data_IF_352301565834
#
_entry.id   IF_352301565834
#
_cell.length_a   1.000
_cell.length_b   1.000
_cell.length_c   1.000
_cell.angle_alpha   90.00
_cell.angle_beta   90.00
_cell.angle_gamma   90.00
#
_symmetry.space_group_name_H-M   'P 1'
#
loop_
_entity.id
_entity.type
_entity.pdbx_description
1 polymer ?
#
# COMPACT_ATOMS: atom_id res chain seq x y z
N UNK A 1 -5.70 28.61 -30.56
CA UNK A 1 -7.12 28.59 -29.57
C UNK A 1 -8.19 27.69 -29.61
N UNK A 2 -8.23 26.70 -29.02
CA UNK A 2 -9.12 25.75 -28.86
C UNK A 2 -9.77 24.86 -30.19
N UNK A 3 -9.22 23.92 -30.35
CA UNK A 3 -10.02 22.84 -30.95
C UNK A 3 -9.43 21.39 -31.05
N UNK A 4 -10.22 20.11 -30.25
CA UNK A 4 -10.48 18.96 -30.92
C UNK A 4 -11.01 18.17 -29.90
N UNK A 5 -12.65 18.78 -29.36
CA UNK A 5 -13.14 17.83 -28.93
C UNK A 5 -13.92 17.38 -30.54
N UNK A 6 -14.07 16.30 -31.37
CA UNK A 6 -14.67 15.92 -32.55
C UNK A 6 -15.94 14.94 -32.39
N UNK A 7 -17.75 15.46 -32.28
CA UNK A 7 -18.03 14.41 -31.89
C UNK A 7 -18.11 13.62 -33.07
N UNK A 8 -18.61 12.28 -32.06
CA UNK A 8 -19.27 11.40 -33.46
C UNK A 8 -20.58 10.72 -32.41
N UNK A 9 -21.44 10.85 -32.91
CA UNK A 9 -22.71 10.47 -33.36
C UNK A 9 -22.93 8.93 -33.66
N UNK A 10 -24.07 8.50 -33.07
CA UNK A 10 -23.92 6.71 -32.65
C UNK A 10 -25.28 6.26 -34.57
N UNK A 11 -24.80 4.64 -34.24
CA UNK A 11 -25.88 4.09 -35.16
C UNK A 11 -25.27 3.29 -36.32
N UNK A 12 -24.82 2.30 -36.38
CA UNK A 12 -24.84 1.21 -37.48
C UNK A 12 -25.10 0.02 -36.31
N UNK A 13 -26.15 -0.85 -36.79
CA UNK A 13 -26.68 -1.82 -35.94
C UNK A 13 -26.00 -3.25 -36.72
N UNK A 14 -25.29 -4.34 -36.69
CA UNK A 14 -25.46 -5.57 -37.31
C UNK A 14 -25.29 -6.56 -36.43
N UNK A 15 -26.78 -7.35 -37.02
CA UNK A 15 -26.95 -8.94 -36.28
C UNK A 15 -25.99 -9.49 -36.08
N UNK A 16 -25.19 -10.52 -35.42
CA UNK A 16 -24.52 -11.83 -35.60
C UNK A 16 -25.42 -12.48 -34.34
N UNK A 17 -26.05 -13.47 -34.66
CA UNK A 17 -26.87 -14.54 -33.79
C UNK A 17 -25.55 -14.96 -32.61
N UNK A 18 -26.13 -15.21 -31.56
CA UNK A 18 -24.92 -15.37 -30.72
C UNK A 18 -25.40 -17.27 -30.60
N UNK A 19 -24.93 -18.21 -30.63
CA UNK A 19 -25.40 -19.59 -30.26
C UNK A 19 -25.15 -19.81 -28.52
N UNK A 20 -26.35 -20.24 -27.77
CA UNK A 20 -25.80 -20.35 -26.02
C UNK A 20 -25.30 -21.68 -26.22
N UNK A 21 -24.42 -21.74 -25.48
CA UNK A 21 -24.38 -22.96 -24.58
C UNK A 21 -23.20 -22.60 -23.12
N UNK A 22 -24.00 -22.98 -22.40
CA UNK A 22 -23.89 -22.92 -20.87
C UNK A 22 -22.92 -22.76 -20.12
N UNK A 23 -22.65 -21.66 -19.54
CA UNK A 23 -21.16 -21.98 -18.96
C UNK A 23 -22.38 -21.10 -17.01
N UNK A 24 -23.41 -21.67 -16.43
CA UNK A 24 -23.29 -21.21 -15.30
C UNK A 24 -22.79 -22.01 -14.03
N UNK A 25 -21.51 -21.56 -13.63
CA UNK A 25 -20.50 -22.04 -12.84
C UNK A 25 -20.18 -21.72 -11.63
N UNK A 26 -19.52 -20.21 -12.66
CA UNK A 26 -18.75 -19.22 -11.39
C UNK A 26 -18.86 -18.29 -11.33
N UNK A 27 -19.94 -17.39 -11.74
CA UNK A 27 -20.63 -16.47 -11.46
C UNK A 27 -21.37 -16.23 -9.97
N UNK A 28 -21.34 -17.28 -8.94
CA UNK A 28 -21.62 -17.34 -7.53
C UNK A 28 -20.69 -16.96 -6.37
N UNK A 29 -19.31 -16.91 -6.70
CA UNK A 29 -18.51 -17.12 -5.80
C UNK A 29 -17.79 -15.65 -5.60
N UNK A 30 -18.16 -14.66 -6.51
CA UNK A 30 -17.65 -13.46 -6.23
C UNK A 30 -18.05 -12.47 -5.23
N UNK A 31 -19.29 -12.93 -4.31
CA UNK A 31 -19.77 -11.79 -3.56
C UNK A 31 -19.61 -11.97 -2.50
N UNK A 32 -18.80 -13.05 -1.65
CA UNK A 32 -18.32 -12.69 -0.13
C UNK A 32 -17.45 -11.52 0.05
N UNK A 33 -16.94 -11.06 -0.43
CA UNK A 33 -15.83 -9.75 0.02
C UNK A 33 -15.58 -8.68 -0.49
N UNK A 34 -17.04 -8.40 -1.07
CA UNK A 34 -17.05 -7.23 -2.73
C UNK A 34 -16.73 -6.23 -2.34
N UNK A 35 -16.47 -5.50 -0.64
CA UNK A 35 -15.81 -4.37 -0.54
C UNK A 35 -14.09 -4.76 -0.86
N UNK A 36 -13.45 -5.62 -1.16
CA UNK A 36 -12.46 -5.52 -1.49
C UNK A 36 -12.16 -4.67 -2.82
N UNK A 37 -13.35 -4.86 -3.26
CA UNK A 37 -13.06 -3.75 -4.50
C UNK A 37 -13.32 -2.20 -4.47
N UNK A 38 -13.87 -1.92 -3.07
CA UNK A 38 -13.37 -0.71 -2.83
C UNK A 38 -12.23 -0.42 -1.92
N UNK A 39 -10.94 -1.28 -2.06
CA UNK A 39 -9.95 -1.16 -1.34
C UNK A 39 -9.49 0.14 -2.32
N UNK A 40 -9.11 1.45 -1.38
CA UNK A 40 -8.68 2.46 -2.26
C UNK A 40 -8.58 3.31 -1.26
N UNK A 41 -7.22 4.24 -0.85
CA UNK A 41 -7.47 5.34 0.06
C UNK A 41 -8.15 6.49 0.08
N UNK A 42 -8.69 7.05 0.61
CA UNK A 42 -9.67 8.29 1.25
C UNK A 42 -9.31 9.25 -0.20
N UNK A 43 -9.78 9.51 -0.82
CA UNK A 43 -9.44 10.22 -2.25
C UNK A 43 -9.80 12.11 -1.73
N UNK A 44 -9.61 12.77 -2.31
CA UNK A 44 -9.17 14.13 -2.17
C UNK A 44 -8.23 14.59 -1.11
N UNK A 45 -8.52 16.37 -0.92
CA UNK A 45 -7.49 16.78 -0.06
C UNK A 45 -8.37 17.56 1.51
N UNK A 46 -9.26 16.89 2.07
CA UNK A 46 -10.39 17.33 3.16
C UNK A 46 -9.61 16.23 4.17
N UNK A 47 -10.39 16.88 5.38
CA UNK A 47 -9.57 16.62 6.81
C UNK A 47 -9.21 15.31 6.80
N UNK A 48 -10.36 14.52 6.34
CA UNK A 48 -10.10 12.60 6.28
C UNK A 48 -9.59 12.04 5.29
N UNK A 49 -8.85 13.11 4.23
CA UNK A 49 -8.51 12.44 2.99
C UNK A 49 -6.83 11.77 3.63
N UNK A 50 -6.90 10.60 2.46
CA UNK A 50 -5.28 10.64 2.65
C UNK A 50 -3.66 10.70 2.34
N UNK A 51 -4.23 12.54 1.30
CA UNK A 51 -3.45 13.15 1.65
C UNK A 51 -2.73 13.73 2.87
N UNK A 52 -4.09 14.65 3.47
CA UNK A 52 -3.59 15.05 4.53
C UNK A 52 -3.38 14.02 6.16
N UNK A 53 -3.63 12.74 5.95
CA UNK A 53 -3.54 12.00 7.03
C UNK A 53 -2.50 11.01 6.83
N UNK A 54 -1.55 11.09 6.23
CA UNK A 54 -0.59 10.34 5.64
C UNK A 54 1.29 10.47 6.12
N UNK A 55 1.03 10.85 7.41
CA UNK A 55 1.97 11.33 8.22
C UNK A 55 2.97 10.23 8.18
N UNK A 56 2.92 9.65 8.96
CA UNK A 56 3.41 7.87 8.50
C UNK A 56 4.05 7.60 7.77
N UNK A 57 3.42 7.62 6.55
CA UNK A 57 3.94 7.09 5.31
C UNK A 57 4.99 7.89 4.73
N UNK A 58 4.93 9.22 5.22
CA UNK A 58 5.88 10.27 5.28
C UNK A 58 7.28 10.31 5.74
N UNK A 59 7.36 9.53 7.12
CA UNK A 59 8.13 9.52 8.32
C UNK A 59 8.89 8.33 7.60
N UNK A 60 8.40 7.01 7.17
CA UNK A 60 8.77 6.06 6.68
C UNK A 60 9.72 6.23 5.42
N UNK A 61 9.13 7.17 4.44
CA UNK A 61 9.60 7.46 3.13
C UNK A 61 11.54 8.01 3.77
N UNK A 62 11.40 9.08 5.05
CA UNK A 62 12.32 9.74 5.39
C UNK A 62 13.07 8.55 5.65
N UNK A 63 12.79 7.79 6.42
CA UNK A 63 13.49 6.55 6.91
C UNK A 63 14.66 5.53 6.31
N UNK A 64 13.62 5.44 5.01
CA UNK A 64 13.82 4.55 3.97
C UNK A 64 14.70 5.04 2.56
N UNK A 65 14.82 6.53 2.71
CA UNK A 65 15.83 6.97 1.89
C UNK A 65 17.07 6.88 1.46
N UNK A 66 17.93 6.21 2.70
CA UNK A 66 19.54 5.86 2.55
C UNK A 66 19.43 4.50 1.32
N UNK A 67 18.40 3.79 1.86
CA UNK A 67 18.30 2.75 1.07
C UNK A 67 17.96 3.07 -1.05
N UNK A 68 16.82 3.72 -0.77
CA UNK A 68 16.41 4.37 -1.53
C UNK A 68 17.54 4.77 -2.84
N UNK A 69 18.17 6.04 -1.71
CA UNK A 69 19.70 6.34 -2.57
C UNK A 69 20.44 5.52 -2.92
N UNK A 70 21.13 5.01 -1.97
CA UNK A 70 22.21 3.66 -2.46
C UNK A 70 21.77 3.00 -3.63
N UNK A 71 20.70 2.24 -3.51
CA UNK A 71 20.42 1.53 -4.40
C UNK A 71 19.68 2.16 -6.07
N UNK A 72 19.59 3.47 -5.56
CA UNK A 72 19.93 4.28 -7.23
C UNK A 72 20.93 5.15 -7.95
N UNK A 73 21.79 4.56 -7.19
CA UNK A 73 23.26 5.52 -7.56
C UNK A 73 23.66 4.25 -8.22
N UNK A 74 23.45 2.73 -7.15
CA UNK A 74 24.40 1.49 -7.70
C UNK A 74 23.18 1.06 -8.94
N UNK A 75 22.50 1.43 -9.06
CA UNK A 75 21.43 1.25 -10.16
C UNK A 75 22.18 1.66 -11.78
N UNK A 76 22.57 2.96 -11.62
CA UNK A 76 22.66 4.17 -12.77
C UNK A 76 24.23 3.48 -12.77
N UNK A 77 25.10 3.08 -11.80
CA UNK A 77 26.46 2.65 -12.49
C UNK A 77 26.35 1.70 -12.69
N UNK A 78 25.58 0.46 -12.74
CA UNK A 78 25.45 -0.73 -13.40
C UNK A 78 24.80 -0.69 -14.92
N UNK A 79 23.84 0.07 -15.08
CA UNK A 79 23.34 0.23 -16.19
C UNK A 79 24.16 1.20 -16.98
N UNK A 80 25.49 1.32 -16.58
CA UNK A 80 26.63 2.81 -17.60
C UNK A 80 25.83 4.05 -18.29
N UNK A 81 24.57 4.52 -16.94
CA UNK A 81 24.30 5.62 -17.15
C UNK A 81 22.83 6.16 -18.66
N UNK A 82 22.03 4.97 -18.51
CA UNK A 82 21.49 4.66 -19.64
C UNK A 82 20.68 5.97 -19.98
N UNK A 83 20.57 6.59 -21.37
CA UNK A 83 19.72 7.56 -21.84
C UNK A 83 18.26 7.55 -21.19
N UNK A 84 17.11 6.89 -21.24
CA UNK A 84 16.46 6.51 -20.83
C UNK A 84 15.86 5.75 -19.19
N UNK A 85 15.45 6.36 -18.53
CA UNK A 85 14.99 5.01 -16.92
C UNK A 85 13.41 5.14 -17.03
N UNK A 86 12.47 4.49 -16.39
CA UNK A 86 11.85 3.95 -16.07
C UNK A 86 11.64 3.68 -14.69
N UNK A 87 10.95 4.56 -14.34
CA UNK A 87 10.87 4.43 -12.67
C UNK A 87 9.20 4.28 -12.46
N UNK A 88 8.77 3.35 -11.06
CA UNK A 88 7.26 2.80 -11.40
C UNK A 88 7.52 3.03 -9.83
N UNK A 89 6.09 3.41 -9.09
CA UNK A 89 5.57 3.62 -7.84
C UNK A 89 4.31 2.61 -7.79
N UNK A 90 4.75 2.01 -7.11
CA UNK A 90 3.57 0.68 -6.81
C UNK A 90 2.76 0.76 -5.97
N UNK A 91 1.80 1.12 -5.99
CA UNK A 91 0.62 1.63 -4.79
C UNK A 91 0.64 3.33 -4.17
N UNK A 92 0.58 3.50 -5.40
CA UNK A 92 0.85 5.44 -5.43
C UNK A 92 0.26 5.94 -4.21
N UNK A 93 -1.26 5.71 -3.98
CA UNK A 93 -2.54 6.01 -3.16
C UNK A 93 -2.83 7.52 -3.97
N UNK A 94 -3.53 8.58 -3.29
CA UNK A 94 -3.42 9.62 -3.35
C UNK A 94 -3.23 11.04 -2.51
N UNK A 95 -2.01 11.43 -3.11
CA UNK A 95 -1.73 12.53 -2.17
C UNK A 95 -0.34 12.68 -2.49
N UNK A 96 0.58 13.86 -1.25
CA UNK A 96 2.01 14.17 -2.24
C UNK A 96 3.12 13.31 -1.78
N UNK A 97 2.83 12.33 -0.98
CA UNK A 97 4.01 11.61 0.06
C UNK A 97 4.71 10.65 -1.69
N UNK A 98 4.00 10.39 -2.98
CA UNK A 98 4.71 9.98 -3.78
C UNK A 98 6.09 10.64 -4.50
N UNK A 99 5.69 12.10 -4.38
CA UNK A 99 6.37 13.13 -5.31
C UNK A 99 7.51 13.25 -4.23
N UNK A 100 7.56 12.90 -2.98
CA UNK A 100 8.91 12.99 -1.58
C UNK A 100 9.63 11.71 -2.34
N UNK A 101 9.32 10.56 -2.79
CA UNK A 101 10.29 9.44 -3.28
C UNK A 101 10.83 10.04 -5.02
N UNK A 102 9.75 10.14 -5.01
CA UNK A 102 10.27 10.32 -7.03
C UNK A 102 11.40 11.54 -7.27
N UNK A 103 10.95 12.51 -6.39
CA UNK A 103 12.17 13.63 -6.38
C UNK A 103 13.14 13.42 -5.79
N UNK A 104 13.34 12.37 -4.63
CA UNK A 104 14.39 12.19 -4.69
C UNK A 104 15.66 10.82 -5.11
N UNK A 105 14.46 10.17 -5.97
CA UNK A 105 15.38 9.37 -7.11
C UNK A 105 15.74 10.06 -7.84
N UNK A 106 15.18 11.13 -8.93
CA UNK A 106 15.20 12.16 -10.34
C UNK A 106 16.65 12.87 -9.59
N UNK A 107 16.33 13.22 -8.02
CA UNK A 107 17.44 14.57 -7.85
C UNK A 107 18.87 13.75 -7.60
N UNK A 108 18.96 12.70 -7.09
CA UNK A 108 20.07 11.53 -6.97
C UNK A 108 20.33 11.16 -8.07
N UNK A 109 19.58 11.00 -9.28
CA UNK A 109 19.95 10.46 -10.57
C UNK A 109 20.77 11.93 -11.14
N UNK A 110 20.09 13.07 -11.07
CA UNK A 110 20.59 14.45 -11.51
C UNK A 110 22.28 14.55 -10.88
N UNK A 111 22.40 14.35 -9.63
CA UNK A 111 23.22 14.64 -8.61
C UNK A 111 24.74 13.82 -9.19
N UNK A 112 24.09 12.19 -9.27
CA UNK A 112 25.26 11.15 -10.12
C UNK A 112 25.76 11.59 -11.65
N UNK A 113 24.72 11.86 -12.10
CA UNK A 113 25.22 12.11 -13.52
C UNK A 113 26.36 13.33 -13.70
N UNK A 114 25.92 14.66 -12.93
CA UNK A 114 26.96 15.84 -12.59
C UNK A 114 28.07 15.35 -12.19
N UNK A 115 28.07 14.49 -11.09
CA UNK A 115 29.44 13.56 -10.32
C UNK A 115 30.58 13.02 -11.26
N UNK A 116 29.82 12.38 -12.38
CA UNK A 116 30.60 11.63 -13.19
C UNK A 116 30.90 11.93 -14.64
N UNK A 117 30.46 13.60 -14.84
CA UNK A 117 30.42 13.75 -16.31
C UNK A 117 29.22 13.46 -17.28
N UNK A 118 28.54 12.60 -16.65
CA UNK A 118 26.74 12.23 -17.88
C UNK A 118 25.88 13.50 -17.88
N UNK A 119 25.20 12.92 -18.88
CA UNK A 119 24.40 13.66 -19.20
C UNK A 119 22.97 12.74 -18.58
N UNK A 120 22.51 13.94 -18.00
CA UNK A 120 21.20 13.30 -17.25
C UNK A 120 20.34 12.37 -18.07
N UNK A 121 19.66 11.36 -17.64
CA UNK A 121 18.33 10.43 -18.69
C UNK A 121 17.29 11.22 -18.62
N UNK A 122 15.98 11.06 -19.28
CA UNK A 122 14.92 10.87 -19.77
C UNK A 122 14.74 10.14 -18.62
N UNK A 123 13.48 10.87 -17.66
CA UNK A 123 12.97 9.86 -16.62
C UNK A 123 11.37 9.78 -16.60
N UNK A 124 11.25 8.53 -17.12
CA UNK A 124 9.21 7.96 -16.93
C UNK A 124 8.93 7.08 -16.08
N UNK A 125 8.09 8.27 -15.00
CA UNK A 125 7.73 8.36 -13.93
C UNK A 125 6.38 7.81 -13.96
N UNK A 126 6.47 6.34 -13.41
CA UNK A 126 4.92 5.69 -13.57
C UNK A 126 4.24 5.59 -12.10
N UNK A 127 3.30 6.14 -11.83
CA UNK A 127 2.56 6.08 -10.88
C UNK A 127 1.07 4.89 -10.97
N UNK A 128 1.14 4.06 -10.46
CA UNK A 128 0.58 2.92 -9.85
C UNK A 128 -0.43 2.75 -9.03
N UNK A 129 -1.69 2.66 -9.07
CA UNK A 129 -2.71 2.21 -7.68
C UNK A 129 -3.88 1.29 -8.79
N UNK A 130 -4.59 0.82 -7.99
CA UNK A 130 -5.78 0.19 -8.15
C UNK A 130 -6.65 1.11 -8.91
N UNK A 131 -7.57 0.77 -9.95
CA UNK A 131 -8.42 1.90 -10.40
C UNK A 131 -9.55 2.87 -10.07
N UNK A 132 -9.85 2.18 -8.91
CA UNK A 132 -10.66 3.41 -7.94
C UNK A 132 -9.95 4.19 -7.14
N UNK A 133 -8.51 4.19 -6.76
CA UNK A 133 -8.08 5.51 -6.71
C UNK A 133 -8.02 6.87 -6.96
N UNK A 134 -8.05 7.89 -6.32
CA UNK A 134 -7.98 9.39 -7.16
C UNK A 134 -6.83 9.50 -7.67
N UNK A 135 -6.74 9.57 -8.88
CA UNK A 135 -5.69 9.73 -9.18
C UNK A 135 -5.72 11.15 -9.86
N UNK A 136 -6.77 11.94 -9.89
CA UNK A 136 -7.03 13.24 -10.24
C UNK A 136 -6.57 14.12 -8.72
N UNK A 137 -6.69 13.67 -8.12
CA UNK A 137 -5.78 14.55 -6.78
C UNK A 137 -4.21 14.20 -7.09
N UNK A 138 -3.43 12.90 -7.18
CA UNK A 138 -2.60 13.14 -7.30
C UNK A 138 -1.97 13.69 -8.62
N UNK A 139 -2.54 13.87 -9.68
CA UNK A 139 -2.29 14.83 -10.59
C UNK A 139 -1.72 16.44 -10.28
N UNK A 140 -2.82 16.84 -9.75
CA UNK A 140 -2.85 18.16 -9.01
C UNK A 140 -1.45 18.93 -8.82
N UNK A 141 -1.09 17.47 -7.86
CA UNK A 141 0.21 17.97 -7.32
C UNK A 141 1.89 17.72 -7.99
N UNK A 142 1.71 17.74 -9.44
CA UNK A 142 2.65 17.20 -10.79
C UNK A 142 3.59 19.11 -10.82
N UNK A 143 2.56 20.23 -10.77
CA UNK A 143 3.42 21.23 -11.05
C UNK A 143 4.30 21.23 -10.02
N UNK A 144 3.77 20.56 -8.54
CA UNK A 144 4.60 21.28 -7.64
C UNK A 144 5.68 20.17 -7.13
N UNK A 145 5.96 19.02 -7.74
CA UNK A 145 6.71 17.82 -8.05
C UNK A 145 7.82 18.48 -9.30
N UNK A 146 7.57 18.86 -10.44
CA UNK A 146 8.46 19.12 -11.54
C UNK A 146 8.96 20.40 -10.75
N UNK A 147 8.61 21.64 -9.96
CA UNK A 147 9.55 22.39 -9.53
C UNK A 147 11.06 21.89 -8.35
N UNK A 148 10.26 20.67 -7.70
CA UNK A 148 11.52 20.26 -6.82
C UNK A 148 12.56 19.25 -7.50
N UNK A 149 12.09 19.21 -9.11
CA UNK A 149 13.59 19.00 -9.61
C UNK A 149 14.59 19.85 -10.10
N UNK A 150 15.58 19.34 -9.48
CA UNK A 150 17.09 20.71 -9.82
C UNK A 150 17.40 20.98 -10.72
N UNK A 151 17.26 20.17 -11.83
CA UNK A 151 17.82 20.84 -13.12
C UNK A 151 16.72 20.75 -14.17
N UNK A 152 15.57 21.00 -13.95
CA UNK A 152 14.12 20.63 -14.93
C UNK A 152 14.62 19.36 -15.83
N UNK A 153 14.98 18.30 -15.35
CA UNK A 153 15.41 17.37 -15.74
C UNK A 153 13.80 16.67 -17.02
N UNK A 154 13.90 15.99 -17.69
CA UNK A 154 12.78 15.43 -18.67
C UNK A 154 11.91 14.26 -18.08
N UNK A 155 11.90 14.66 -16.53
CA UNK A 155 10.76 13.51 -15.93
C UNK A 155 9.31 14.05 -17.06
N UNK A 156 8.93 12.35 -17.13
CA UNK A 156 7.31 12.65 -17.51
C UNK A 156 6.45 11.52 -16.39
N UNK A 157 5.06 12.23 -16.09
CA UNK A 157 4.70 11.67 -15.22
C UNK A 157 3.31 11.00 -15.74
N UNK A 158 3.37 9.57 -15.66
CA UNK A 158 1.95 8.98 -16.20
C UNK A 158 0.91 7.89 -15.24
N UNK A 159 -0.15 8.17 -14.94
CA UNK A 159 -0.65 6.84 -14.23
C UNK A 159 -1.15 5.72 -14.97
N UNK A 160 -0.93 4.24 -13.83
CA UNK A 160 -0.75 3.00 -14.59
C UNK A 160 -1.76 2.06 -13.56
N UNK A 161 -3.41 2.36 -13.82
CA UNK A 161 -4.61 1.82 -12.85
C UNK A 161 -4.82 0.52 -13.02
N UNK A 162 -4.35 -0.31 -12.39
CA UNK A 162 -3.84 -1.60 -12.16
C UNK A 162 -3.82 -2.17 -11.02
N UNK A 163 -3.82 -3.84 -10.30
CA UNK A 163 -3.46 -4.67 -9.36
C UNK A 163 -2.34 -4.72 -9.79
N UNK A 164 -0.76 -4.45 -8.79
CA UNK A 164 0.63 -5.42 -9.13
C UNK A 164 0.36 -6.62 -8.87
N UNK A 165 -0.77 -7.19 -8.55
CA UNK A 165 -0.50 -8.76 -8.84
C UNK A 165 -0.90 -9.11 -10.13
N UNK A 166 -0.69 -8.52 -11.40
CA UNK A 166 -1.00 -8.98 -13.24
C UNK A 166 0.05 -8.04 -13.15
N UNK A 167 0.18 -8.25 -14.52
CA UNK A 167 1.68 -7.58 -15.94
C UNK A 167 0.83 -5.66 -15.87
N UNK A 168 1.79 -5.20 -15.84
CA UNK A 168 1.41 -3.21 -15.62
C UNK A 168 2.19 -2.81 -16.96
N UNK A 169 3.50 -3.78 -17.16
CA UNK A 169 4.46 -3.04 -17.78
C UNK A 169 4.97 -3.59 -19.11
N UNK A 170 5.31 -3.82 -20.22
CA UNK A 170 6.27 -4.12 -21.11
C UNK A 170 7.32 -4.78 -20.75
N UNK A 171 7.55 -6.13 -21.22
CA UNK A 171 8.59 -7.00 -20.54
C UNK A 171 9.93 -6.11 -20.53
N UNK A 172 11.07 -6.17 -20.09
CA UNK A 172 12.22 -4.99 -19.65
C UNK A 172 12.32 -3.97 -20.41
N UNK A 173 11.45 -3.38 -19.46
CA UNK A 173 11.45 -1.85 -19.65
C UNK A 173 11.30 -1.15 -18.12
N UNK A 174 11.55 -1.49 -16.99
CA UNK A 174 11.24 -0.82 -15.58
C UNK A 174 12.64 -1.23 -15.62
N UNK A 175 12.99 0.17 -15.07
CA UNK A 175 14.71 0.39 -14.05
C UNK A 175 14.66 -0.27 -12.78
N UNK A 176 13.70 1.32 -11.93
CA UNK A 176 13.82 0.99 -10.49
C UNK A 176 11.97 0.85 -10.41
N UNK A 177 11.79 -0.11 -9.10
CA UNK A 177 10.37 0.05 -8.62
C UNK A 177 10.71 0.09 -7.23
N UNK A 178 9.87 1.43 -6.31
CA UNK A 178 9.48 1.86 -5.75
C UNK A 178 8.08 1.49 -4.87
N UNK A 179 8.05 0.92 -3.53
CA UNK A 179 6.56 0.96 -3.06
C UNK A 179 6.92 1.35 -1.58
N UNK A 180 6.12 1.84 -1.21
CA UNK A 180 5.63 1.74 0.76
C UNK A 180 4.21 1.43 0.87
N UNK A 181 4.36 0.69 1.76
CA UNK A 181 2.86 0.42 2.53
C UNK A 181 1.96 0.52 1.80
N UNK A 182 2.31 -1.03 0.70
CA UNK A 182 0.86 -1.31 -0.11
C UNK A 182 0.60 -3.01 -0.68
N UNK A 183 2.26 -3.21 -0.52
CA UNK A 183 2.58 -5.08 -0.43
C UNK A 183 1.54 -5.84 0.73
N UNK A 184 1.23 -4.78 1.53
CA UNK A 184 0.87 -6.26 2.64
C UNK A 184 -0.57 -6.42 2.32
N UNK A 185 -1.22 -5.46 1.20
CA UNK A 185 -2.37 -5.50 1.18
C UNK A 185 -2.92 -6.69 -0.14
N UNK A 186 -3.43 -7.92 0.61
CA UNK A 186 -3.60 -9.29 -0.25
C UNK A 186 -4.43 -8.42 -1.68
N UNK A 187 -4.33 -9.73 -2.38
CA UNK A 187 -5.33 -9.32 -3.57
C UNK A 187 -6.86 -9.83 -3.39
N UNK A 188 -7.24 -10.46 -2.47
CA UNK A 188 -8.56 -10.61 -1.57
C UNK A 188 -8.49 -11.40 -0.55
N UNK A 189 -9.56 -11.48 0.35
CA UNK A 189 -9.47 -12.18 1.44
C UNK A 189 -9.57 -13.35 1.37
N UNK A 190 -8.50 -14.28 2.36
CA UNK A 190 -8.73 -15.46 2.43
C UNK A 190 -9.59 -16.72 2.44
N UNK A 191 -10.33 -17.56 1.71
CA UNK A 191 -11.30 -18.38 2.13
C UNK A 191 -10.81 -19.32 2.98
N UNK A 192 -12.31 -19.12 3.71
CA UNK A 192 -12.40 -20.40 4.22
C UNK A 192 -12.11 -20.04 5.80
N UNK A 193 -12.30 -18.66 6.20
CA UNK A 193 -12.37 -17.71 7.34
C UNK A 193 -13.13 -18.22 8.51
N UNK A 194 -13.15 -18.27 10.09
CA UNK A 194 -13.91 -18.53 10.36
C UNK A 194 -15.12 -17.36 11.05
N UNK A 195 -16.12 -17.11 10.91
CA UNK A 195 -17.36 -15.99 10.89
C UNK A 195 -17.66 -15.92 12.41
N UNK A 196 -17.11 -16.89 13.10
CA UNK A 196 -18.10 -16.93 15.09
C UNK A 196 -16.85 -16.23 15.55
N UNK A 197 -16.12 -14.76 15.11
CA UNK A 197 -15.35 -14.47 15.65
C UNK A 197 -15.28 -12.76 15.72
N UNK A 198 -15.56 -12.29 16.30
CA UNK A 198 -16.04 -10.52 16.08
C UNK A 198 -14.60 -9.91 16.35
N UNK A 199 -13.45 -10.06 15.20
CA UNK A 199 -12.34 -9.63 14.56
C UNK A 199 -12.40 -9.49 13.11
N UNK A 200 -11.37 -8.90 12.63
CA UNK A 200 -11.48 -8.03 11.48
C UNK A 200 -10.21 -8.89 11.14
N UNK A 201 -9.02 -8.82 11.70
CA UNK A 201 -7.78 -9.59 11.85
C UNK A 201 -7.62 -10.74 12.34
N UNK A 202 -6.50 -11.32 11.89
CA UNK A 202 -6.02 -12.94 13.16
C UNK A 202 -5.19 -12.03 14.07
N UNK A 203 -6.13 -12.92 15.30
CA UNK A 203 -4.98 -12.57 16.71
C UNK A 203 -4.21 -13.93 17.47
N UNK A 204 -4.49 -13.70 18.74
CA UNK A 204 -3.24 -14.96 19.57
C UNK A 204 -4.70 -15.71 19.73
N UNK A 205 -5.59 -15.52 19.61
CA UNK A 205 -7.16 -16.52 20.11
C UNK A 205 -7.12 -17.47 18.68
N UNK A 206 -7.01 -16.84 17.44
CA UNK A 206 -7.51 -17.44 16.10
C UNK A 206 -7.03 -18.78 15.76
N UNK A 207 -7.82 -19.45 15.41
CA UNK A 207 -7.09 -21.14 15.14
C UNK A 207 -5.77 -21.05 13.79
N UNK A 208 -4.90 -21.80 14.41
CA UNK A 208 -3.63 -22.15 13.38
C UNK A 208 -4.25 -22.13 11.64
N UNK A 209 -5.37 -22.68 11.10
CA UNK A 209 -6.20 -22.53 10.59
C UNK A 209 -6.16 -21.44 9.70
N UNK A 210 -6.76 -20.13 10.40
CA UNK A 210 -6.80 -19.00 9.83
C UNK A 210 -5.76 -18.18 9.50
N UNK A 211 -4.62 -18.40 10.55
CA UNK A 211 -3.44 -18.08 10.53
C UNK A 211 -2.70 -18.86 9.18
N UNK A 212 -3.01 -19.97 8.80
CA UNK A 212 -2.57 -20.61 7.38
C UNK A 212 -2.95 -20.05 6.28
N UNK A 213 -4.23 -19.65 6.30
CA UNK A 213 -5.06 -19.24 4.77
C UNK A 213 -4.13 -17.49 4.79
N UNK A 214 -4.28 -17.02 5.63
CA UNK A 214 -3.70 -15.73 5.59
C UNK A 214 -2.43 -15.57 4.90
N UNK A 215 -1.07 -16.79 5.75
CA UNK A 215 -0.06 -16.88 5.04
C UNK A 215 0.10 -17.25 3.34
N UNK A 216 -0.97 -18.45 3.30
CA UNK A 216 -1.13 -18.99 1.87
C UNK A 216 -1.41 -18.21 1.25
N UNK A 217 -2.22 -16.99 1.50
CA UNK A 217 -2.94 -16.01 0.40
C UNK A 217 -1.76 -15.06 0.39
N UNK A 218 -0.85 -14.50 1.39
CA UNK A 218 0.14 -13.62 1.01
C UNK A 218 1.25 -14.18 0.51
N UNK A 219 1.79 -15.61 0.34
CA UNK A 219 2.96 -16.10 -0.37
C UNK A 219 2.81 -16.29 -1.81
N UNK A 220 1.24 -16.56 -1.91
CA UNK A 220 0.59 -16.42 -3.39
C UNK A 220 0.68 -15.37 -4.10
N UNK A 221 0.34 -14.22 -3.50
CA UNK A 221 0.52 -12.94 -3.32
C UNK A 221 1.84 -12.57 -3.95
N UNK A 222 2.54 -12.55 -3.17
CA UNK A 222 3.84 -11.95 -3.02
C UNK A 222 4.80 -12.65 -3.99
N UNK A 223 4.67 -14.06 -4.19
CA UNK A 223 5.37 -14.52 -5.38
C UNK A 223 4.71 -14.33 -6.71
N UNK A 224 3.38 -14.38 -6.67
CA UNK A 224 2.74 -13.06 -7.78
C UNK A 224 3.28 -12.14 -8.25
N UNK A 225 3.95 -11.25 -7.55
CA UNK A 225 4.23 -9.77 -7.16
C UNK A 225 6.07 -9.86 -7.74
N UNK A 226 6.36 -10.59 -7.51
CA UNK A 226 7.97 -11.09 -7.94
C UNK A 226 8.00 -11.53 -9.41
N UNK A 227 7.03 -12.18 -10.03
CA UNK A 227 7.33 -12.79 -11.30
C UNK A 227 6.65 -12.06 -12.15
N UNK A 228 5.89 -11.25 -11.61
CA UNK A 228 5.39 -10.13 -12.89
C UNK A 228 6.34 -9.01 -12.78
N UNK A 229 6.81 -8.29 -11.41
CA UNK A 229 7.81 -7.61 -11.37
C UNK A 229 9.24 -8.20 -12.59
N UNK A 230 9.51 -9.67 -12.13
CA UNK A 230 11.47 -9.76 -13.26
C UNK A 230 10.61 -9.93 -14.50
N UNK A 231 9.21 -10.32 -15.04
CA UNK A 231 9.12 -10.34 -16.18
C UNK A 231 9.59 -8.58 -17.11
N UNK A 232 9.22 -7.64 -15.98
CA UNK A 232 9.02 -5.99 -16.38
C UNK A 232 10.17 -5.83 -16.30
N UNK A 233 11.08 -6.18 -15.57
CA UNK A 233 12.40 -5.02 -14.88
C UNK A 233 13.27 -5.94 -15.78
N UNK A 234 14.46 -4.70 -16.61
CA UNK A 234 15.90 -4.80 -16.81
C UNK A 234 16.86 -5.85 -16.31
N UNK A 235 17.61 -6.28 -16.66
CA UNK A 235 18.57 -6.86 -15.71
C UNK A 235 19.80 -5.89 -14.95
N UNK A 236 20.28 -6.24 -13.75
CA UNK A 236 20.20 -5.32 -13.09
C UNK A 236 19.30 -4.24 -12.49
N UNK A 237 18.39 -4.14 -12.69
CA UNK A 237 17.30 -3.16 -12.54
C UNK A 237 17.08 -3.35 -10.62
N UNK A 238 16.37 -2.34 -10.11
CA UNK A 238 16.49 -2.10 -8.99
C UNK A 238 14.75 -2.37 -8.12
N UNK A 239 14.87 -3.20 -7.22
CA UNK A 239 13.53 -2.60 -6.38
C UNK A 239 13.78 -2.36 -4.98
N UNK A 240 12.78 -1.18 -4.55
CA UNK A 240 12.97 -0.79 -3.35
C UNK A 240 11.73 -0.85 -2.73
N UNK A 241 11.20 -2.04 -1.80
CA UNK A 241 10.08 -2.27 -1.00
C UNK A 241 10.00 -2.27 0.44
N UNK A 242 8.94 -1.29 0.83
CA UNK A 242 8.83 -1.21 2.52
C UNK A 242 7.02 -1.72 2.82
N UNK A 243 7.27 -2.70 3.76
CA UNK A 243 5.89 -3.01 4.34
C UNK A 243 5.97 -3.00 5.35
N UNK A 244 4.52 -3.23 5.67
CA UNK A 244 4.46 -3.19 6.81
C UNK A 244 4.63 -4.73 7.52
N UNK A 245 5.16 -4.88 8.30
CA UNK A 245 5.33 -6.30 8.83
C UNK A 245 5.17 -6.72 10.88
N UNK A 246 6.20 -7.80 10.95
CA UNK A 246 5.93 -8.41 12.14
C UNK A 246 7.60 -8.74 13.17
N UNK A 247 8.02 -8.10 14.13
CA UNK A 247 8.49 -8.58 14.60
C UNK A 247 7.79 -10.38 15.12
N UNK A 248 9.31 -11.49 14.78
CA UNK A 248 9.03 -12.73 15.13
C UNK A 248 8.88 -12.91 15.93
N UNK A 249 8.13 -13.66 17.05
CA UNK A 249 7.76 -13.60 18.60
C UNK A 249 7.53 -15.13 18.49
N UNK A 250 7.46 -16.10 19.74
CA UNK A 250 8.01 -17.40 19.37
C UNK A 250 6.18 -17.62 19.20
N UNK A 251 5.21 -16.49 18.76
CA UNK A 251 3.95 -17.19 18.65
C UNK A 251 3.50 -15.71 17.07
N UNK A 252 3.54 -16.95 16.52
CA UNK A 252 3.24 -15.96 14.78
C UNK A 252 1.50 -15.31 14.45
N UNK A 253 0.64 -16.18 15.55
CA UNK A 253 -0.11 -15.43 15.87
C UNK A 253 -0.46 -13.93 16.99
N UNK A 254 0.89 -13.87 17.50
CA UNK A 254 0.59 -12.86 18.48
C UNK A 254 0.63 -11.61 17.79
N UNK A 255 -0.17 -10.68 18.23
CA UNK A 255 -0.56 -8.82 18.10
C UNK A 255 -0.25 -8.65 19.18
N UNK A 256 0.26 -7.41 19.74
CA UNK A 256 0.16 -6.72 20.55
C UNK A 256 -1.40 -6.07 20.89
N UNK A 257 -1.70 -5.65 21.84
CA UNK A 257 -2.69 -4.95 22.21
C UNK A 257 -2.99 -3.30 21.56
N UNK A 258 -1.53 -3.12 21.31
CA UNK A 258 -1.98 -1.79 20.54
C UNK A 258 -1.60 -1.44 19.09
N UNK A 259 -1.94 -2.98 17.97
CA UNK A 259 -1.66 -3.26 16.81
C UNK A 259 -3.32 -2.88 16.34
N UNK A 260 -3.24 -1.93 15.14
CA UNK A 260 -4.37 -1.02 14.61
C UNK A 260 -5.35 -1.66 14.15
N UNK A 261 -5.19 -3.22 13.96
CA UNK A 261 -6.48 -3.85 13.40
C UNK A 261 -7.34 -4.73 14.67
N UNK A 262 -6.48 -4.81 15.93
CA UNK A 262 -6.72 -5.27 17.35
C UNK A 262 -7.71 -4.27 17.78
N UNK A 263 -7.35 -2.75 17.56
CA UNK A 263 -8.25 -1.62 18.31
C UNK A 263 -9.14 -1.52 17.32
N UNK A 264 -9.21 -1.88 16.19
CA UNK A 264 -10.68 -1.49 15.41
C UNK A 264 -11.43 -2.76 15.53
N UNK A 265 -10.91 -3.84 15.39
CA UNK A 265 -12.26 -4.83 16.28
C UNK A 265 -13.01 -4.77 17.09
N UNK A 266 -11.71 -4.57 18.46
CA UNK A 266 -12.22 -3.67 19.76
C UNK A 266 -13.52 -2.20 19.71
N UNK A 267 -12.98 -1.56 18.73
CA UNK A 267 -13.65 -0.41 18.57
C UNK A 267 -15.00 -1.06 17.98
N UNK A 268 -15.28 -1.71 17.01
CA UNK A 268 -16.21 -2.58 16.20
C UNK A 268 -17.57 -3.03 17.33
N UNK A 269 -16.32 -4.00 18.18
CA UNK A 269 -16.99 -5.00 19.28
C UNK A 269 -18.40 -3.37 20.24
N UNK A 270 -17.44 -2.19 20.38
CA UNK A 270 -17.85 -1.24 21.29
C UNK A 270 -19.41 -1.08 20.52
N UNK A 271 -19.43 -0.98 19.17
CA UNK A 271 -20.83 -0.95 18.55
C UNK A 271 -21.50 -1.75 18.07
N UNK A 272 -21.34 -3.11 18.65
CA UNK A 272 -22.39 -4.13 18.77
C UNK A 272 -22.49 -4.16 20.45
N UNK A 273 -22.41 -4.10 21.11
CA UNK A 273 -22.40 -3.60 22.22
C UNK A 273 -23.31 -2.88 22.80
N UNK A 274 -23.39 -1.75 22.00
CA UNK A 274 -24.35 -0.35 22.00
C UNK A 274 -25.81 -0.42 20.78
N UNK A 275 -25.46 -1.84 20.59
CA UNK A 275 -26.50 -1.75 19.42
C UNK A 275 -26.43 -1.07 18.02
N UNK A 276 -25.84 -0.60 18.05
CA UNK A 276 -25.27 0.35 16.77
C UNK A 276 -25.14 -0.43 15.28
N UNK A 277 -24.51 -1.33 15.62
CA UNK A 277 -24.17 -2.47 14.64
C UNK A 277 -24.20 -4.10 14.56
N UNK A 278 -24.62 -4.30 13.76
CA UNK A 278 -24.86 -6.61 14.23
C UNK A 278 -23.43 -6.97 14.13
N UNK A 279 -22.87 -8.19 15.54
CA UNK A 279 -22.38 -8.69 15.31
C UNK A 279 -21.92 -9.86 13.86
N UNK A 280 -22.59 -9.87 13.04
CA UNK A 280 -22.62 -10.42 11.87
C UNK A 280 -22.10 -9.69 10.89
N UNK A 281 -22.36 -8.68 11.04
CA UNK A 281 -22.06 -7.80 9.97
C UNK A 281 -20.52 -7.73 10.46
N UNK A 282 -20.14 -7.72 11.63
CA UNK A 282 -18.55 -7.22 12.08
C UNK A 282 -18.00 -8.27 11.80
N UNK A 283 -18.50 -9.28 12.17
CA UNK A 283 -17.69 -10.94 12.09
C UNK A 283 -17.69 -11.36 10.69
N UNK A 284 -18.10 -11.02 9.64
CA UNK A 284 -17.96 -10.67 7.95
C UNK A 284 -17.13 -10.03 7.32
N UNK A 285 -17.02 -8.70 8.01
CA UNK A 285 -15.47 -8.33 7.76
C UNK A 285 -14.34 -8.35 7.76
N UNK A 286 -13.24 -8.65 7.22
CA UNK A 286 -12.01 -9.58 6.91
C UNK A 286 -11.20 -8.59 6.62
N UNK A 287 -9.69 -8.27 6.72
CA UNK A 287 -9.28 -7.21 6.05
C UNK A 287 -8.36 -8.17 5.24
N UNK A 288 -8.20 -7.86 3.84
CA UNK A 288 -7.05 -8.03 3.06
C UNK A 288 -6.10 -8.33 3.33
N UNK A 289 -5.04 -8.10 4.54
CA UNK A 289 -3.93 -7.41 4.64
C UNK A 289 -3.49 -8.91 5.85
N UNK A 290 -1.83 -8.71 5.30
CA UNK A 290 -1.41 -9.61 6.26
C UNK A 290 0.53 -8.56 6.04
N UNK A 291 0.87 -9.08 7.46
CA UNK A 291 1.88 -8.66 8.11
C UNK A 291 3.28 -9.67 8.24
N UNK A 292 3.83 -9.74 7.00
CA UNK A 292 4.93 -10.54 7.24
C UNK A 292 5.57 -10.38 8.06
N UNK A 293 6.24 -11.82 8.60
CA UNK A 293 7.96 -11.71 9.34
C UNK A 293 9.53 -11.48 7.86
N UNK A 294 10.20 -11.11 9.02
CA UNK A 294 11.55 -10.68 7.71
C UNK A 294 11.81 -11.92 7.29
N UNK A 295 11.56 -13.56 7.93
CA UNK A 295 11.93 -14.60 7.60
C UNK A 295 11.04 -14.77 6.50
N UNK A 296 10.14 -14.96 6.64
CA UNK A 296 8.58 -15.47 5.67
C UNK A 296 8.91 -14.22 4.31
N UNK A 297 9.45 -13.45 4.30
CA UNK A 297 9.86 -12.56 3.31
C UNK A 297 10.77 -12.63 2.52
N UNK A 298 11.98 -13.30 2.97
CA UNK A 298 13.53 -13.84 2.69
C UNK A 298 13.35 -14.88 1.94
N UNK A 299 12.77 -15.99 2.87
CA UNK A 299 12.57 -16.95 2.26
C UNK A 299 11.59 -17.31 1.06
N UNK A 300 10.26 -15.92 0.58
CA UNK A 300 10.17 -16.41 -0.88
C UNK A 300 10.28 -15.93 -1.51
N UNK A 301 11.65 -14.59 -1.51
CA UNK A 301 12.38 -13.64 -1.93
C UNK A 301 13.08 -15.07 -2.93
N UNK A 302 13.90 -16.34 -1.98
CA UNK A 302 15.01 -16.72 -2.22
C UNK A 302 14.14 -17.65 -3.17
N UNK A 303 12.62 -18.55 -2.86
CA UNK A 303 12.22 -19.49 -3.22
C UNK A 303 11.87 -19.43 -4.93
N UNK A 304 11.10 -18.21 -5.07
CA UNK A 304 10.60 -17.36 -6.44
C UNK A 304 12.08 -17.29 -7.37
N UNK A 305 13.24 -16.55 -7.16
CA UNK A 305 14.33 -17.19 -7.47
C UNK A 305 14.99 -15.84 -8.51
N UNK A 306 13.86 -14.92 -8.99
CA UNK A 306 13.70 -14.27 -10.12
C UNK A 306 15.39 -12.81 -9.62
N UNK A 307 14.73 -12.94 -7.91
CA UNK A 307 15.81 -11.23 -7.32
C UNK A 307 16.65 -11.62 -6.71
N UNK A 308 17.87 -11.26 -6.56
CA UNK A 308 19.27 -10.91 -5.52
C UNK A 308 18.63 -10.02 -4.05
N UNK A 309 18.27 -10.64 -3.26
CA UNK A 309 18.59 -9.31 -2.18
C UNK A 309 19.74 -8.72 -2.00
N UNK A 310 19.65 -7.11 -1.94
CA UNK A 310 21.01 -6.46 -1.75
C UNK A 310 21.05 -6.14 0.01
N UNK A 311 19.81 -5.63 0.14
CA UNK A 311 19.64 -5.27 1.88
C UNK A 311 18.25 -5.34 2.22
N UNK A 312 18.11 -5.75 3.37
CA UNK A 312 16.53 -6.19 4.14
C UNK A 312 17.15 -5.80 5.57
N UNK A 313 16.53 -4.02 5.79
CA UNK A 313 16.26 -3.93 7.46
C UNK A 313 15.34 -3.93 7.95
N UNK A 314 14.62 -3.50 9.21
CA UNK A 314 13.48 -3.61 10.24
C UNK A 314 13.58 -2.21 10.47
N UNK A 315 13.05 -1.43 10.56
CA UNK A 315 12.72 -0.79 11.73
C UNK A 315 11.47 -0.38 12.28
N UNK A 316 11.46 0.18 13.24
CA UNK A 316 10.54 0.67 14.19
C UNK A 316 9.39 0.91 13.81
N UNK A 317 7.65 0.24 13.66
CA UNK A 317 7.03 1.19 13.14
C UNK A 317 6.24 2.66 14.41
N UNK A 318 6.64 3.59 13.56
CA UNK A 318 6.32 4.63 14.49
C UNK A 318 5.15 5.65 13.94
N UNK A 319 4.12 5.48 14.80
CA UNK A 319 2.88 5.97 14.49
C UNK A 319 2.61 7.58 14.59
N UNK A 320 3.99 7.96 15.30
CA UNK A 320 4.40 9.39 15.12
C UNK A 320 4.28 10.30 16.49
N UNK A 321 4.12 9.58 17.59
CA UNK A 321 4.14 9.66 19.36
C UNK A 321 5.52 10.81 19.43
N UNK A 322 5.48 12.29 18.92
CA UNK A 322 6.41 13.16 19.31
C UNK A 322 7.61 12.65 21.28
N UNK A 323 7.99 12.13 21.50
CA UNK A 323 8.84 11.61 22.98
C UNK A 323 8.46 13.78 23.14
N UNK A 324 8.72 14.78 22.33
CA UNK A 324 8.63 15.92 23.09
C UNK A 324 7.57 16.45 23.92
N UNK A 325 6.46 15.25 23.13
CA UNK A 325 4.92 15.58 23.76
C UNK A 325 4.52 15.35 25.35
N UNK A 326 5.47 13.87 25.61
CA UNK A 326 5.38 13.48 26.49
C UNK A 326 5.66 14.64 27.96
N UNK A 327 6.07 15.97 27.64
CA UNK A 327 6.14 16.73 29.05
C UNK A 327 4.65 17.57 29.15
N UNK A 328 3.92 17.25 29.02
CA UNK A 328 2.22 18.14 28.71
C UNK A 328 0.94 17.53 29.65
N UNK A 329 0.64 17.00 30.01
CA UNK A 329 -0.59 16.11 30.90
C UNK A 329 -1.44 16.38 30.30
N UNK A 330 -1.86 16.62 29.07
CA UNK A 330 -3.39 17.19 28.52
C UNK A 330 -3.64 16.66 27.25
N UNK A 331 -2.39 15.96 26.78
CA UNK A 331 -2.17 15.43 24.58
C UNK A 331 -2.83 13.68 24.83
N UNK A 332 -2.93 13.24 25.41
CA UNK A 332 -3.09 11.65 25.26
C UNK A 332 -3.91 11.27 24.18
N UNK A 333 -5.29 12.27 24.17
CA UNK A 333 -6.63 12.29 23.52
C UNK A 333 -6.09 12.79 21.65
N UNK A 334 -5.35 13.51 21.97
CA UNK A 334 -4.54 14.59 20.14
C UNK A 334 -4.00 13.18 19.40
N UNK A 335 -3.09 12.66 20.14
CA UNK A 335 -2.21 11.34 19.83
C UNK A 335 -3.23 10.02 19.05
N UNK A 336 -3.97 9.69 19.58
CA UNK A 336 -5.13 8.85 19.41
C UNK A 336 -5.73 9.56 17.94
N UNK A 337 -5.61 10.94 18.00
CA UNK A 337 -7.21 11.17 16.94
C UNK A 337 -5.93 11.32 16.26
N UNK A 338 -4.74 11.38 15.69
CA UNK A 338 -3.58 11.10 14.73
C UNK A 338 -3.54 9.89 14.15
N UNK A 339 -3.89 8.95 14.78
CA UNK A 339 -3.70 7.55 14.57
C UNK A 339 -5.13 7.29 13.88
N UNK A 340 -6.47 7.17 14.41
CA UNK A 340 -7.22 7.18 14.23
C UNK A 340 -7.76 7.46 12.55
N UNK A 341 -7.54 9.35 12.21
CA UNK A 341 -7.37 9.74 10.86
C UNK A 341 -6.60 9.06 10.04
N UNK A 342 -5.88 8.50 10.42
CA UNK A 342 -4.78 7.85 9.52
C UNK A 342 -5.22 6.40 9.40
N UNK A 343 -5.52 5.30 10.12
CA UNK A 343 -6.58 4.41 10.06
C UNK A 343 -7.78 4.58 9.47
N UNK A 344 -8.38 5.49 9.23
CA UNK A 344 -9.27 6.37 8.99
C UNK A 344 -9.32 6.08 7.12
N UNK A 345 -8.40 7.23 7.15
CA UNK A 345 -8.03 7.46 5.57
C UNK A 345 -7.74 6.10 4.70
N UNK A 346 -7.14 4.95 5.35
CA UNK A 346 -7.04 3.71 4.82
C UNK A 346 -8.02 2.65 4.76
N UNK A 347 -8.86 2.91 5.92
CA UNK A 347 -10.08 1.95 5.66
C UNK A 347 -11.31 2.42 5.17
N UNK A 348 -11.73 3.46 5.50
CA UNK A 348 -13.30 4.06 5.22
C UNK A 348 -13.44 3.71 4.27
N UNK A 349 -12.94 3.77 3.35
CA UNK A 349 -13.95 3.12 1.97
C UNK A 349 -14.33 1.72 1.97
N UNK A 350 -13.68 1.01 2.52
CA UNK A 350 -13.63 -0.70 2.70
C UNK A 350 -14.95 -0.55 4.24
N UNK A 351 -15.03 -0.26 4.58
CA UNK A 351 -15.96 -0.17 5.94
C UNK A 351 -17.53 0.66 5.24
N UNK A 352 -17.30 1.38 4.90
CA UNK A 352 -18.96 2.21 4.24
C UNK A 352 -18.93 1.29 3.36
N UNK A 353 -18.19 0.40 2.32
CA UNK A 353 -18.91 -0.68 1.22
C UNK A 353 -19.21 -1.69 1.51
N UNK A 354 -18.75 -2.13 2.82
CA UNK A 354 -19.36 -3.69 3.88
C UNK A 354 -20.41 -3.18 4.58
N UNK A 355 -20.47 -2.26 4.99
CA UNK A 355 -21.40 -1.71 6.56
C UNK A 355 -22.79 -0.82 6.11
N UNK A 356 -22.36 -0.02 4.79
CA UNK A 356 -23.17 0.84 4.34
C UNK A 356 -23.96 2.22 5.41
N UNK A 357 -24.85 2.27 5.18
CA UNK A 357 -25.71 3.23 6.55
C UNK A 357 -25.90 2.85 8.11
N UNK A 358 -25.53 0.96 7.96
CA UNK A 358 -25.75 0.56 9.48
C UNK A 358 -24.44 1.03 10.03
N UNK A 359 -23.38 1.92 9.57
CA UNK A 359 -22.16 2.13 10.27
C UNK A 359 -22.30 3.96 10.55
N UNK A 360 -22.06 4.44 11.37
CA UNK A 360 -21.40 5.81 12.20
C UNK A 360 -19.58 5.52 11.89
N UNK A 361 -19.08 6.00 10.89
CA UNK A 361 -17.82 6.07 11.01
C UNK A 361 -17.00 6.78 11.46
N UNK A 362 -17.72 8.04 12.07
CA UNK A 362 -17.41 9.26 12.86
C UNK A 362 -17.39 8.40 14.58
N UNK A 363 -18.55 7.67 14.75
CA UNK A 363 -18.77 7.62 16.10
C UNK A 363 -17.62 5.93 16.07
N UNK A 364 -17.28 5.29 15.14
CA UNK A 364 -16.64 4.21 15.14
C UNK A 364 -15.14 4.85 15.13
N UNK A 365 -14.67 5.62 14.29
CA UNK A 365 -13.23 6.41 14.99
C UNK A 365 -12.93 7.46 16.48
N UNK A 366 -13.80 7.88 16.46
CA UNK A 366 -14.09 8.22 17.53
C UNK A 366 -14.02 7.70 18.45
N UNK A 367 -14.17 5.99 18.95
CA UNK A 367 -13.74 5.25 19.68
C UNK A 367 -12.21 4.76 19.73
N UNK A 368 -12.13 4.55 17.75
CA UNK A 368 -10.50 4.15 17.73
C UNK A 368 -9.63 5.04 18.47
N UNK A 369 -10.26 6.21 18.85
CA UNK A 369 -9.04 6.77 18.70
C UNK A 369 -8.86 6.93 20.67
N UNK A 370 -9.96 6.97 21.06
CA UNK A 370 -9.96 6.18 22.67
C UNK A 370 -9.27 5.50 22.96
N UNK A 371 -9.81 4.18 22.36
CA UNK A 371 -8.70 2.74 22.31
C UNK A 371 -7.06 3.06 22.18
N UNK A 372 -6.66 3.77 21.01
CA UNK A 372 -5.16 4.25 21.30
C UNK A 372 -4.82 5.27 22.01
N UNK A 373 -5.48 6.46 22.61
CA UNK A 373 -5.04 7.15 23.44
C UNK A 373 -4.83 6.39 25.03
N UNK A 374 -5.47 4.80 25.25
CA UNK A 374 -5.85 4.09 26.18
C UNK A 374 -4.37 3.16 26.27
N UNK A 375 -4.08 2.89 24.81
CA UNK A 375 -3.26 1.73 24.68
C UNK A 375 -1.47 2.71 24.39
N UNK A 376 -1.37 3.84 24.48
CA UNK A 376 -0.24 4.85 24.02
C UNK A 376 0.85 4.70 25.15
N UNK A 377 0.41 4.10 26.01
CA UNK A 377 1.69 3.25 27.31
C UNK A 377 2.28 2.26 26.65
N UNK A 378 1.97 1.58 25.52
CA UNK A 378 1.85 0.32 25.49
C UNK A 378 3.54 0.22 25.25
N UNK A 379 4.59 -0.30 25.52
CA UNK A 379 6.08 -0.43 24.92
C UNK A 379 6.35 -1.71 24.61
N UNK A 380 5.79 -2.39 24.16
CA UNK A 380 5.66 -3.98 23.27
C UNK A 380 4.94 -3.43 21.82
N UNK A 381 5.58 -3.32 21.06
CA UNK A 381 5.29 -3.16 19.75
C UNK A 381 5.57 -4.43 18.83
N UNK A 382 4.78 -5.02 18.19
CA UNK A 382 5.05 -5.81 17.27
C UNK A 382 5.29 -5.43 15.47
N UNK A 383 4.42 -4.09 15.29
CA UNK A 383 4.41 -3.87 13.94
C UNK A 383 5.85 -3.12 13.91
N UNK A 384 6.64 -3.38 12.66
CA UNK A 384 7.65 -3.13 11.96
C UNK A 384 7.69 -2.48 10.62
N UNK A 385 8.28 -1.73 10.28
CA UNK A 385 8.73 -1.43 8.77
C UNK A 385 9.80 -2.23 8.08
N UNK A 386 9.20 -2.98 7.06
CA UNK A 386 10.35 -4.39 6.64
C UNK A 386 11.08 -3.59 5.01
N UNK A 387 12.25 -3.43 5.00
CA UNK A 387 12.51 -2.38 4.05
C UNK A 387 13.45 -3.28 3.32
N UNK A 388 13.00 -3.88 2.17
CA UNK A 388 14.16 -4.62 1.53
C UNK A 388 14.35 -4.20 -0.06
N UNK A 389 15.77 -4.10 -0.84
CA UNK A 389 15.70 -4.01 -1.45
C UNK A 389 16.62 -5.41 -2.52
N UNK A 390 16.16 -5.07 -3.87
CA UNK A 390 16.50 -6.07 -4.41
C UNK A 390 17.01 -6.00 -5.77
N UNK A 391 17.90 -6.78 -6.68
CA UNK A 391 18.29 -6.69 -7.76
C UNK A 391 17.62 -7.62 -8.85
N UNK A 392 17.34 -7.10 -10.20
CA UNK A 392 16.95 -8.14 -10.83
C UNK A 392 17.93 -9.07 -11.08
N UNK A 393 18.08 -10.33 -11.42
CA UNK A 393 19.25 -11.30 -11.83
C UNK A 393 19.40 -11.15 -13.22
#
# INVERSE_FOLDING_TARGET
MDSRFINTNPYSSCDCKSDNEKSNGDDKRSSEYSFVSALSMSGGDGDNSYSTNSLLQKRVLSRTKRVLVENTKEMMTNLDFPRCIKVADLGCSSGQNIFLAMSEIGNTINALCEEWNKNPPEIDCCLNDLPSNDFNTTFKFITSFNKKLTRGGSCFVSGVPGSFYSRLFPRKSLHLVHSVYSIHFLSKVPEGLEKSKMSVYITSSSPQSEYKAYLNQFQKDFTTFLRMRSEEMVSNGRMVLTLIGRKTLDDPLYRDCCHFWTLLSESLHDLVLEGIVSATKVSSFKMPFYDPSKEEVTDLIRKEGSFKINNLETHGFDLGHSVEDFSLQSHGVKAGQKEASCIRAVTERMLVAHFGDDINIDTLFNKYALRVSQHASCRTKTSVSLVVSLIRK
#
